data_IF_901351429768
#
_entry.id   IF_901351429768
#
_cell.length_a   1.000
_cell.length_b   1.000
_cell.length_c   1.000
_cell.angle_alpha   90.00
_cell.angle_beta   90.00
_cell.angle_gamma   90.00
#
_symmetry.space_group_name_H-M   'P 1'
#
loop_
_entity.id
_entity.type
_entity.pdbx_description
1 polymer ?
#
# COMPACT_ATOMS: atom_id res chain seq x y z
N UNK A 1 -4.07 7.91 -11.00
CA UNK A 1 -2.94 7.05 -11.21
C UNK A 1 -2.44 6.67 -9.92
N UNK A 2 -1.93 5.34 -9.78
CA UNK A 2 -1.07 5.79 -7.99
C UNK A 2 0.36 5.99 -8.22
N UNK A 3 0.41 6.74 -6.86
CA UNK A 3 1.45 7.60 -6.98
C UNK A 3 1.94 7.62 -5.00
N UNK A 4 3.48 7.13 -5.52
CA UNK A 4 4.19 6.68 -3.61
C UNK A 4 4.57 7.99 -3.36
N UNK A 5 3.87 8.71 -2.25
CA UNK A 5 4.11 9.04 -1.01
C UNK A 5 5.57 8.61 -0.22
N UNK A 6 6.39 9.34 0.24
CA UNK A 6 7.47 9.43 1.01
C UNK A 6 7.32 9.91 2.39
N UNK A 7 6.15 10.31 2.43
CA UNK A 7 6.20 11.81 3.93
C UNK A 7 5.21 11.42 5.10
N UNK A 8 4.13 10.25 5.50
CA UNK A 8 3.57 10.11 6.30
C UNK A 8 3.98 9.17 6.83
N UNK A 9 4.80 9.12 8.02
CA UNK A 9 4.48 8.18 9.42
C UNK A 9 3.39 8.40 10.48
N UNK A 10 2.20 8.07 11.07
CA UNK A 10 1.38 7.73 11.62
C UNK A 10 1.28 6.70 12.74
N UNK A 11 1.09 6.72 13.87
CA UNK A 11 1.02 5.78 14.61
C UNK A 11 0.37 4.30 14.30
N UNK A 12 1.03 3.08 14.23
CA UNK A 12 0.51 1.79 13.51
C UNK A 12 0.24 1.17 14.22
N UNK A 13 -1.05 0.32 14.42
CA UNK A 13 -1.09 -0.98 15.05
C UNK A 13 -0.83 -1.91 14.39
N UNK A 14 -0.06 -3.26 15.02
CA UNK A 14 0.72 -4.41 14.32
C UNK A 14 -0.35 -5.31 13.99
N UNK A 15 -0.42 -6.09 12.81
CA UNK A 15 -1.52 -6.51 12.02
C UNK A 15 -0.64 -7.79 11.47
N UNK A 16 -1.69 -8.87 11.26
CA UNK A 16 -0.89 -10.32 10.42
C UNK A 16 -1.36 -10.33 9.51
N UNK A 17 -1.33 -10.86 7.90
CA UNK A 17 -2.53 -10.98 7.04
C UNK A 17 -1.21 -11.88 6.41
N UNK A 18 -1.90 -13.02 5.72
CA UNK A 18 -1.22 -13.49 4.70
C UNK A 18 -1.75 -13.48 3.17
N UNK A 19 -0.28 -13.32 2.42
CA UNK A 19 -0.51 -12.94 1.28
C UNK A 19 0.19 -14.30 0.76
N UNK A 20 -0.29 -13.95 -0.98
CA UNK A 20 0.07 -14.55 -1.64
C UNK A 20 2.09 -14.95 -2.25
N UNK A 21 2.44 -15.36 -2.16
CA UNK A 21 4.21 -15.69 -2.34
C UNK A 21 4.88 -14.70 -3.35
N UNK A 22 4.22 -14.50 -4.87
CA UNK A 22 4.09 -13.88 -6.05
C UNK A 22 3.60 -12.41 -5.68
N UNK A 23 2.49 -12.42 -4.91
CA UNK A 23 2.29 -10.52 -4.48
C UNK A 23 3.35 -9.91 -3.44
N UNK A 24 3.62 -10.82 -2.41
CA UNK A 24 4.50 -10.34 -1.50
C UNK A 24 6.09 -10.50 -2.07
N UNK A 25 6.33 -10.91 -2.95
CA UNK A 25 8.01 -10.51 -3.96
C UNK A 25 7.57 -9.50 -4.78
N UNK A 26 6.43 -9.52 -5.47
CA UNK A 26 6.93 -7.92 -6.06
C UNK A 26 6.35 -6.90 -4.93
N UNK A 27 5.59 -6.90 -4.42
CA UNK A 27 5.44 -5.94 -3.56
C UNK A 27 7.42 -5.31 -2.77
N UNK A 28 8.01 -6.29 -2.70
CA UNK A 28 8.96 -6.24 -1.96
C UNK A 28 10.01 -5.80 -2.93
N UNK A 29 9.50 -5.83 -3.91
CA UNK A 29 10.74 -5.04 -5.29
C UNK A 29 10.61 -3.88 -5.13
N UNK A 30 9.15 -3.33 -5.09
CA UNK A 30 8.65 -2.45 -5.75
C UNK A 30 9.08 -1.58 -4.56
N UNK A 31 8.76 -1.89 -3.00
CA UNK A 31 9.10 -0.87 -1.95
C UNK A 31 10.87 -0.82 -2.01
N UNK A 32 11.51 -2.07 -2.41
CA UNK A 32 12.81 -1.50 -2.56
C UNK A 32 13.28 -0.71 -3.70
N UNK A 33 12.84 -0.81 -4.85
CA UNK A 33 12.70 -0.01 -5.85
C UNK A 33 12.47 1.13 -5.80
N UNK A 34 11.49 1.75 -4.88
CA UNK A 34 11.41 3.08 -4.39
C UNK A 34 11.50 3.68 -3.51
N UNK A 35 12.77 2.85 -2.56
CA UNK A 35 13.08 3.20 -0.84
C UNK A 35 12.08 3.56 -0.01
N UNK A 36 11.24 2.94 -0.30
CA UNK A 36 9.80 2.75 1.03
C UNK A 36 10.09 1.29 1.75
N UNK A 37 9.50 2.01 2.96
CA UNK A 37 9.15 0.17 3.51
C UNK A 37 7.90 -0.26 3.03
N UNK A 38 8.27 -1.09 3.34
CA UNK A 38 6.84 -2.39 2.91
C UNK A 38 5.45 -1.83 3.45
N UNK A 39 5.68 -1.66 4.77
CA UNK A 39 4.39 -1.35 5.63
C UNK A 39 3.98 0.05 4.83
N UNK A 40 4.59 1.19 4.78
CA UNK A 40 4.09 2.36 3.77
C UNK A 40 3.42 1.63 2.79
N UNK A 41 4.18 1.01 1.81
CA UNK A 41 3.61 0.80 0.60
C UNK A 41 2.01 -0.20 0.48
N UNK A 42 2.28 -0.99 1.85
CA UNK A 42 0.96 -1.69 1.59
C UNK A 42 0.01 -0.46 2.23
N UNK A 43 -0.10 0.10 3.07
CA UNK A 43 -1.02 1.24 3.66
C UNK A 43 -1.60 2.14 2.58
N UNK A 44 -0.51 2.71 1.05
CA UNK A 44 -0.68 3.13 0.22
C UNK A 44 -1.26 2.53 -0.59
N UNK A 45 -1.41 1.54 -0.86
CA UNK A 45 -2.04 0.64 -1.76
C UNK A 45 -3.33 0.46 -1.42
N UNK A 46 -3.60 0.14 -0.19
CA UNK A 46 -5.09 0.28 0.50
C UNK A 46 -5.69 1.48 0.30
N UNK A 47 -5.12 2.46 1.16
CA UNK A 47 -5.53 3.67 1.00
C UNK A 47 -6.55 4.37 -0.65
N UNK A 48 -5.17 3.80 -1.72
CA UNK A 48 -5.70 3.72 -3.46
C UNK A 48 -6.92 2.88 -3.75
N UNK A 49 -6.86 1.95 -3.04
CA UNK A 49 -8.44 0.75 -3.37
C UNK A 49 -9.46 1.45 -3.34
N UNK A 50 -9.53 2.39 -1.38
CA UNK A 50 -10.30 2.37 -0.85
C UNK A 50 -11.32 3.75 -1.57
N UNK A 51 -10.39 4.81 -1.71
CA UNK A 51 -10.14 6.15 -2.82
C UNK A 51 -11.35 5.14 -3.97
N UNK A 52 -10.30 4.92 -4.69
CA UNK A 52 -11.17 4.14 -6.03
C UNK A 52 -12.43 3.90 -5.95
N UNK A 53 -12.74 3.23 -4.77
CA UNK A 53 -14.26 2.55 -4.25
C UNK A 53 -15.29 3.79 -4.11
N UNK A 54 -15.13 4.64 -3.42
CA UNK A 54 -15.70 5.57 -2.89
C UNK A 54 -15.74 6.81 -4.35
N UNK A 55 -15.42 6.93 -5.34
CA UNK A 55 -15.18 7.68 -5.78
C UNK A 55 -16.39 6.95 -7.46
N UNK A 56 -16.55 5.21 -6.97
CA UNK A 56 -17.74 4.64 -7.75
C UNK A 56 -19.10 4.49 -7.31
N UNK A 57 -18.82 5.00 -6.07
CA UNK A 57 -20.11 5.14 -5.05
C UNK A 57 -21.05 6.22 -5.19
N UNK A 58 -20.43 7.31 -5.73
CA UNK A 58 -21.34 8.71 -6.50
C UNK A 58 -21.20 9.02 -7.02
N UNK A 59 -22.08 8.08 -8.15
CA UNK A 59 -22.40 7.84 -9.55
C UNK A 59 -23.75 7.56 -10.12
#
# INVERSE_FOLDING_TARGET
MFEIDKGKCRANVPRTVRLPEALCERLCQIAQDNDISFNSLVIQCCNYALDSMAASENK
#
